data_IF_003121760547
#
_entry.id   IF_003121760547
#
_cell.length_a   1.000
_cell.length_b   1.000
_cell.length_c   1.000
_cell.angle_alpha   90.00
_cell.angle_beta   90.00
_cell.angle_gamma   90.00
#
_symmetry.space_group_name_H-M   'P 1'
#
loop_
_entity.id
_entity.type
_entity.pdbx_description
1 polymer ?
#
# COMPACT_ATOMS: atom_id res chain seq x y z
N UNK A 1 -10.39 33.82 -38.87
CA UNK A 1 -10.50 33.74 -37.43
C UNK A 1 -11.82 33.33 -36.98
N UNK A 2 -11.90 32.43 -36.01
CA UNK A 2 -12.67 31.54 -35.08
C UNK A 2 -12.09 31.04 -34.52
N UNK A 3 -11.80 31.34 -33.12
CA UNK A 3 -11.21 30.84 -32.05
C UNK A 3 -12.31 30.36 -31.01
N UNK A 4 -12.75 29.00 -31.16
CA UNK A 4 -13.26 28.01 -30.52
C UNK A 4 -12.87 28.08 -29.01
N UNK A 5 -13.00 28.61 -28.16
CA UNK A 5 -12.67 28.81 -26.40
C UNK A 5 -13.75 27.41 -26.40
N UNK A 6 -13.22 26.20 -26.05
CA UNK A 6 -14.30 25.28 -25.00
C UNK A 6 -13.62 25.33 -23.59
N UNK A 7 -14.57 26.18 -22.70
CA UNK A 7 -14.26 26.12 -21.76
C UNK A 7 -14.37 24.57 -20.86
N UNK A 8 -13.62 23.48 -20.85
CA UNK A 8 -13.67 22.36 -20.05
C UNK A 8 -13.44 23.38 -18.94
N UNK A 9 -14.62 23.20 -18.33
CA UNK A 9 -14.68 23.64 -16.15
C UNK A 9 -14.22 22.12 -16.03
N UNK A 10 -12.93 21.40 -15.91
CA UNK A 10 -12.37 20.95 -15.10
C UNK A 10 -12.84 20.59 -13.69
N UNK A 11 -13.88 19.92 -13.29
CA UNK A 11 -14.08 19.59 -11.81
C UNK A 11 -12.59 19.15 -11.52
N UNK A 12 -11.57 19.48 -10.56
CA UNK A 12 -10.81 19.03 -10.14
C UNK A 12 -11.35 18.20 -8.79
N UNK A 13 -11.77 17.20 -9.62
CA UNK A 13 -12.00 16.04 -8.44
C UNK A 13 -10.06 15.77 -8.54
N UNK A 14 -9.64 15.63 -7.13
CA UNK A 14 -8.64 15.45 -6.62
C UNK A 14 -8.49 13.65 -6.69
N UNK A 15 -8.34 13.15 -8.37
CA UNK A 15 -7.85 11.82 -7.93
C UNK A 15 -7.21 11.42 -7.19
N UNK A 16 -7.49 10.95 -5.67
CA UNK A 16 -6.39 10.06 -5.04
C UNK A 16 -5.51 9.52 -5.78
N UNK A 17 -4.56 10.23 -6.48
CA UNK A 17 -2.91 8.67 -6.66
C UNK A 17 -2.81 8.27 -5.03
N UNK A 18 -2.47 6.88 -5.44
CA UNK A 18 -1.94 6.61 -4.30
C UNK A 18 -0.33 7.15 -4.24
N UNK A 19 0.06 7.24 -3.07
CA UNK A 19 1.14 8.07 -3.04
C UNK A 19 2.92 7.08 -3.24
N UNK A 20 3.47 6.98 -3.42
CA UNK A 20 4.73 6.66 -3.06
C UNK A 20 6.25 7.62 -2.60
N UNK A 21 5.78 7.23 -1.50
CA UNK A 21 6.94 7.77 -0.19
C UNK A 21 8.10 7.21 0.11
N UNK A 22 9.54 7.91 -0.24
CA UNK A 22 10.08 7.49 -0.48
C UNK A 22 10.74 6.89 1.15
N UNK A 23 11.70 6.31 1.02
CA UNK A 23 12.25 5.74 2.77
C UNK A 23 13.40 6.00 2.78
N UNK A 24 13.84 7.37 4.12
CA UNK A 24 14.94 7.86 4.44
C UNK A 24 15.45 7.33 5.69
N UNK A 25 14.85 6.23 5.75
CA UNK A 25 15.21 5.99 7.28
C UNK A 25 13.83 5.39 8.38
N UNK A 26 12.52 6.21 8.25
CA UNK A 26 11.57 6.14 9.12
C UNK A 26 11.36 4.40 8.99
N UNK A 27 11.27 3.80 8.13
CA UNK A 27 10.78 2.32 8.05
C UNK A 27 11.88 1.12 7.65
N UNK A 28 11.90 0.43 8.39
CA UNK A 28 12.60 -0.52 7.70
C UNK A 28 13.39 -0.61 6.14
N UNK A 29 14.94 -1.23 6.43
CA UNK A 29 15.67 -0.83 5.34
C UNK A 29 15.29 -1.53 4.37
N UNK A 30 14.78 -2.63 4.32
CA UNK A 30 14.43 -3.11 3.06
C UNK A 30 13.46 -2.95 2.38
N UNK A 31 12.40 -1.65 3.01
CA UNK A 31 11.37 -0.87 2.13
C UNK A 31 12.17 0.51 1.27
N UNK A 32 11.93 0.16 0.68
CA UNK A 32 12.44 1.46 -0.37
C UNK A 32 11.25 2.99 -0.45
N UNK A 33 9.94 2.12 -1.13
CA UNK A 33 8.59 3.08 -0.98
C UNK A 33 7.91 2.79 -0.18
N UNK A 34 6.50 3.30 0.00
CA UNK A 34 5.63 2.91 1.37
C UNK A 34 4.83 4.20 0.43
N UNK A 35 3.34 3.30 0.36
CA UNK A 35 2.36 4.33 0.60
C UNK A 35 1.08 3.83 1.43
N UNK A 36 -0.23 4.64 1.55
CA UNK A 36 -1.38 3.58 1.98
C UNK A 36 -2.60 3.78 1.39
N UNK A 37 -3.37 3.16 1.74
CA UNK A 37 -4.38 2.42 1.08
C UNK A 37 -5.63 2.67 1.87
N UNK A 38 -6.77 2.92 1.52
CA UNK A 38 -8.28 2.67 2.35
C UNK A 38 -8.71 1.70 3.59
N UNK A 39 -7.46 0.97 2.98
CA UNK A 39 -8.29 -0.46 3.91
C UNK A 39 -6.82 -1.26 4.26
N UNK A 40 -5.67 -0.62 4.13
CA UNK A 40 -4.25 -1.53 4.34
C UNK A 40 -2.92 -0.05 4.10
N UNK A 41 -2.09 -0.60 3.68
CA UNK A 41 -0.93 -0.30 3.40
C UNK A 41 0.12 -1.19 2.22
N UNK A 42 0.80 -0.57 1.14
CA UNK A 42 1.67 -1.41 0.45
C UNK A 42 3.02 -0.96 0.66
N UNK A 43 4.66 -1.58 0.93
CA UNK A 43 5.37 -1.22 0.17
C UNK A 43 6.22 -1.59 0.00
N UNK A 44 7.00 -1.01 -1.52
CA UNK A 44 7.93 -1.72 -2.29
C UNK A 44 9.22 -2.16 -1.62
N UNK A 45 9.92 -2.97 -1.92
CA UNK A 45 11.11 -3.80 -0.77
C UNK A 45 12.34 -3.22 -2.47
N UNK A 46 13.32 -2.74 -1.96
CA UNK A 46 14.71 -2.65 -2.33
C UNK A 46 14.66 -3.69 -4.08
N UNK A 47 14.97 -4.75 -3.54
CA UNK A 47 14.91 -5.93 -4.52
C UNK A 47 13.46 -5.95 -5.62
N UNK A 48 12.86 -4.69 -5.52
CA UNK A 48 11.89 -4.97 -6.46
C UNK A 48 10.32 -5.58 -5.89
N UNK A 49 10.43 -6.60 -5.12
CA UNK A 49 9.32 -7.17 -4.69
C UNK A 49 8.70 -6.34 -3.73
N UNK A 50 7.19 -6.49 -3.04
CA UNK A 50 6.18 -5.70 -2.32
C UNK A 50 5.53 -6.29 -1.04
N UNK A 51 5.11 -5.85 -0.08
CA UNK A 51 4.61 -6.15 1.04
C UNK A 51 3.03 -5.39 0.63
N UNK A 52 2.06 -5.95 1.10
CA UNK A 52 0.96 -5.41 1.43
C UNK A 52 0.09 -5.67 2.98
N UNK A 53 -0.19 -4.51 3.55
CA UNK A 53 -0.99 -4.93 5.00
C UNK A 53 -2.42 -4.74 4.53
N UNK A 54 -3.15 -5.73 5.31
CA UNK A 54 -4.28 -5.46 4.55
C UNK A 54 -5.35 -5.52 5.97
N UNK A 55 -5.99 -4.50 5.86
CA UNK A 55 -7.28 -4.62 7.78
C UNK A 55 -8.53 -5.65 7.12
N UNK A 56 -9.17 -6.30 8.28
CA UNK A 56 -10.70 -7.05 8.18
C UNK A 56 -11.29 -5.50 7.86
N UNK A 57 -12.55 -5.39 6.74
CA UNK A 57 -13.05 -3.97 6.83
C UNK A 57 -14.78 -4.00 7.71
N UNK A 58 -14.98 -5.15 8.38
CA UNK A 58 -15.77 -4.97 9.56
C UNK A 58 -15.41 -3.81 10.82
N UNK A 59 -14.54 -4.67 11.32
CA UNK A 59 -13.09 -3.60 12.38
C UNK A 59 -13.12 -2.88 11.71
N UNK A 60 -12.27 -2.35 10.78
CA UNK A 60 -12.16 -0.56 10.20
C UNK A 60 -13.68 -0.20 10.17
N UNK A 61 -14.65 -0.49 9.61
CA UNK A 61 -16.28 0.14 9.09
C UNK A 61 -16.32 0.23 11.26
N UNK A 62 -16.66 0.39 12.11
CA UNK A 62 -16.84 0.08 13.60
C UNK A 62 -16.19 0.84 13.92
N UNK A 63 -14.76 1.26 13.18
CA UNK A 63 -13.87 1.84 13.95
C UNK A 63 -14.09 3.73 13.01
N UNK A 64 -14.73 3.10 12.23
CA UNK A 64 -14.39 4.58 11.44
C UNK A 64 -16.13 5.43 11.89
N UNK A 65 -17.36 4.21 12.55
CA UNK A 65 -18.49 4.58 12.73
C UNK A 65 -18.62 5.75 13.79
N UNK A 66 -17.52 5.21 15.07
CA UNK A 66 -17.56 5.83 16.20
C UNK A 66 -16.85 7.44 15.91
N UNK A 67 -15.92 7.37 14.86
CA UNK A 67 -15.31 8.85 14.76
C UNK A 67 -16.56 9.69 14.15
N UNK A 68 -17.32 9.23 13.37
CA UNK A 68 -18.49 10.36 12.72
C UNK A 68 -19.58 10.22 14.12
N UNK A 69 -19.68 9.87 15.28
CA UNK A 69 -20.63 10.01 16.21
C UNK A 69 -20.03 10.93 17.48
N UNK A 70 -18.96 11.77 17.12
CA UNK A 70 -17.96 12.06 18.43
C UNK A 70 -17.25 12.93 18.20
N UNK A 71 -18.61 14.14 18.75
CA UNK A 71 -18.09 15.60 18.97
C UNK A 71 -17.15 15.14 20.25
N UNK A 72 -15.76 14.84 20.05
CA UNK A 72 -15.04 14.60 21.03
C UNK A 72 -13.69 14.31 20.61
N UNK A 73 -12.76 15.91 20.81
CA UNK A 73 -11.56 15.63 21.08
C UNK A 73 -10.94 14.52 21.49
N UNK A 74 -9.80 14.27 20.40
CA UNK A 74 -9.27 12.55 21.35
C UNK A 74 -7.59 13.13 21.47
N UNK A 75 -7.66 13.78 22.76
CA UNK A 75 -6.78 13.00 23.19
C UNK A 75 -6.11 11.92 23.60
N UNK A 76 -4.46 11.36 22.97
CA UNK A 76 -4.77 10.54 22.69
C UNK A 76 -3.56 10.47 24.55
N UNK A 77 -4.44 9.94 25.09
CA UNK A 77 -3.23 9.96 26.80
C UNK A 77 -2.47 8.26 26.62
N UNK A 78 -1.25 9.04 26.72
CA UNK A 78 0.01 7.98 27.24
C UNK A 78 -0.22 7.61 28.66
N UNK A 79 -0.52 6.64 28.95
CA UNK A 79 -0.06 6.11 30.52
C UNK A 79 0.69 4.53 29.97
N UNK A 80 1.70 4.57 30.69
CA UNK A 80 2.32 5.31 31.95
C UNK A 80 3.90 4.95 32.02
N UNK A 81 4.51 6.15 32.41
CA UNK A 81 5.88 6.01 33.55
C UNK A 81 5.32 6.83 34.15
N UNK A 82 5.90 6.66 35.81
CA UNK A 82 5.88 7.37 36.52
C UNK A 82 5.04 7.20 37.66
N UNK A 83 5.63 6.49 38.69
CA UNK A 83 4.62 6.50 39.64
C UNK A 83 5.19 8.12 40.60
N UNK A 84 4.00 8.75 40.75
CA UNK A 84 4.31 9.40 42.10
C UNK A 84 3.17 9.84 42.67
N UNK A 85 2.32 8.94 44.06
CA UNK A 85 1.05 9.47 44.74
C UNK A 85 1.19 10.90 45.19
N UNK A 86 0.17 11.12 44.97
CA UNK A 86 -0.17 12.07 45.70
C UNK A 86 -2.21 11.78 46.64
N UNK A 87 -2.24 12.18 47.61
CA UNK A 87 -3.08 11.88 48.66
C UNK A 87 -4.15 13.19 48.47
N UNK A 88 -5.54 13.24 48.80
CA UNK A 88 -6.16 14.49 48.40
C UNK A 88 -7.54 14.20 48.21
N UNK A 89 -8.94 14.22 49.19
CA UNK A 89 -9.80 13.39 48.92
C UNK A 89 -10.74 14.53 49.09
N UNK A 90 -11.71 14.99 48.32
CA UNK A 90 -13.24 15.04 48.72
C UNK A 90 -14.51 14.83 48.11
N UNK A 91 -15.36 14.08 48.68
CA UNK A 91 -16.32 13.61 48.26
C UNK A 91 -17.54 13.63 47.29
N UNK A 92 -18.54 13.09 46.68
CA UNK A 92 -19.51 13.38 45.94
C UNK A 92 -19.81 11.77 45.74
N UNK A 93 -20.95 11.35 46.68
CA UNK A 93 -21.72 10.36 46.26
C UNK A 93 -22.20 10.60 44.95
N UNK A 94 -22.29 9.91 43.92
CA UNK A 94 -23.08 9.88 42.48
C UNK A 94 -23.55 8.52 42.05
N UNK A 95 -24.29 7.74 42.59
CA UNK A 95 -24.37 6.36 41.78
C UNK A 95 -24.71 6.17 40.16
N UNK A 96 -23.44 5.93 39.53
CA UNK A 96 -23.66 5.65 38.05
C UNK A 96 -23.15 4.33 37.51
N UNK A 97 -23.77 3.31 37.86
CA UNK A 97 -22.98 2.15 37.58
C UNK A 97 -23.32 2.19 35.58
N UNK A 98 -21.92 2.84 35.05
CA UNK A 98 -21.38 3.10 33.79
C UNK A 98 -20.58 2.04 33.82
N UNK A 99 -20.19 0.34 34.02
CA UNK A 99 -19.39 -0.17 33.68
C UNK A 99 -18.97 -0.36 31.76
N UNK A 100 -18.71 1.13 31.47
CA UNK A 100 -18.32 0.76 29.90
C UNK A 100 -17.02 1.10 30.05
N UNK A 101 -16.07 -0.21 30.10
CA UNK A 101 -14.80 -0.67 29.63
C UNK A 101 -15.03 -0.46 28.08
N UNK A 102 -14.95 0.68 27.51
CA UNK A 102 -14.85 0.94 26.09
C UNK A 102 -13.83 -0.25 25.75
N UNK A 103 -14.63 -1.21 25.33
CA UNK A 103 -14.18 -2.35 24.64
C UNK A 103 -13.16 -1.83 23.51
N UNK A 104 -11.53 -1.98 23.80
CA UNK A 104 -10.59 -1.12 22.78
C UNK A 104 -11.03 -2.07 21.61
N UNK A 105 -11.42 -1.42 20.41
CA UNK A 105 -12.11 -1.95 18.84
C UNK A 105 -10.46 -2.96 18.72
N UNK A 106 -10.49 -3.74 18.34
CA UNK A 106 -9.07 -4.37 18.05
C UNK A 106 -9.38 -4.30 16.30
N UNK A 107 -8.40 -4.06 15.71
CA UNK A 107 -8.50 -3.91 14.00
C UNK A 107 -7.33 -5.25 13.87
N UNK A 108 -7.84 -6.22 13.03
CA UNK A 108 -7.44 -7.28 12.67
C UNK A 108 -6.76 -7.11 11.41
N UNK A 109 -5.27 -7.40 11.33
CA UNK A 109 -4.71 -6.90 9.89
C UNK A 109 -4.08 -8.25 9.56
N UNK A 110 -3.65 -8.83 8.46
CA UNK A 110 -2.68 -9.56 7.76
C UNK A 110 -1.67 -9.13 6.80
N UNK A 111 -0.51 -9.46 6.90
CA UNK A 111 0.49 -8.94 5.70
C UNK A 111 0.65 -10.07 4.77
N UNK A 112 1.09 -9.71 4.07
CA UNK A 112 1.69 -10.98 2.77
C UNK A 112 2.54 -10.36 1.89
N UNK A 113 3.31 -11.46 1.61
CA UNK A 113 4.65 -10.41 0.79
C UNK A 113 4.76 -11.05 -0.46
N UNK A 114 5.13 -10.51 -1.78
CA UNK A 114 5.34 -11.07 -2.98
C UNK A 114 6.99 -10.71 -3.39
N UNK A 115 7.74 -11.70 -3.66
CA UNK A 115 9.22 -11.79 -3.99
C UNK A 115 9.51 -12.28 -5.54
N UNK A 116 9.97 -11.85 -6.24
CA UNK A 116 10.41 -12.27 -7.68
C UNK A 116 11.68 -13.29 -7.76
N UNK A 117 11.08 -14.21 -8.21
CA UNK A 117 12.44 -15.10 -7.81
C UNK A 117 13.00 -15.56 -8.91
N UNK A 118 14.48 -15.85 -9.10
CA UNK A 118 16.13 -15.50 -9.64
C UNK A 118 16.00 -14.06 -10.29
N UNK A 119 15.26 -12.89 -9.85
CA UNK A 119 15.32 -11.74 -10.76
C UNK A 119 16.74 -11.55 -9.69
N UNK A 120 16.89 -10.05 -10.66
CA UNK A 120 18.45 -9.15 -10.15
C UNK A 120 17.95 -8.90 -8.13
N UNK A 121 18.80 -9.72 -7.41
CA UNK A 121 18.83 -8.57 -6.50
C UNK A 121 18.70 -7.56 -6.04
N UNK A 122 19.40 -6.33 -6.75
CA UNK A 122 19.63 -4.94 -6.44
C UNK A 122 19.27 -4.04 -7.78
N UNK A 123 18.00 -4.03 -8.36
CA UNK A 123 17.39 -3.61 -9.36
C UNK A 123 17.22 -2.26 -9.44
N UNK A 124 17.90 -1.42 -10.21
CA UNK A 124 17.17 -0.32 -10.21
C UNK A 124 16.31 0.65 -10.06
N UNK A 125 16.28 1.41 -8.85
CA UNK A 125 14.69 1.67 -8.79
C UNK A 125 14.65 3.47 -9.14
N UNK A 126 13.52 3.88 -10.29
CA UNK A 126 13.56 5.05 -10.72
C UNK A 126 12.08 5.75 -10.48
N UNK A 127 12.15 6.43 -9.36
CA UNK A 127 11.02 6.86 -9.39
C UNK A 127 10.50 7.91 -10.75
N UNK A 128 8.98 8.03 -10.57
CA UNK A 128 8.37 8.62 -11.76
C UNK A 128 7.23 9.74 -10.86
N UNK A 129 7.57 10.66 -12.17
CA UNK A 129 6.74 11.82 -11.37
C UNK A 129 6.36 12.70 -10.15
N UNK A 130 7.63 12.68 -9.79
CA UNK A 130 7.61 13.28 -8.29
C UNK A 130 6.65 14.56 -8.12
N UNK A 131 5.85 14.63 -6.70
CA UNK A 131 5.45 15.79 -6.60
C UNK A 131 5.64 16.60 -5.36
N UNK A 132 4.79 18.09 -5.79
CA UNK A 132 5.91 19.09 -5.05
C UNK A 132 5.50 19.27 -3.60
N UNK A 133 4.48 18.01 -3.08
CA UNK A 133 4.19 17.35 -1.81
C UNK A 133 5.60 16.69 -1.24
N UNK A 134 5.34 16.53 -0.44
CA UNK A 134 6.73 16.16 1.13
C UNK A 134 6.03 15.90 2.14
N UNK A 135 6.54 14.44 2.79
CA UNK A 135 5.90 13.69 3.87
C UNK A 135 6.93 14.08 4.74
N UNK A 136 6.52 14.09 5.96
CA UNK A 136 7.77 14.24 7.14
C UNK A 136 6.65 13.17 8.93
N UNK A 137 7.87 12.84 9.50
CA UNK A 137 7.49 11.50 10.41
C UNK A 137 8.49 12.09 11.47
N UNK A 138 7.72 11.97 12.66
CA UNK A 138 8.22 12.57 13.50
C UNK A 138 7.99 11.49 14.18
N UNK A 139 8.53 10.38 14.73
CA UNK A 139 8.02 9.23 15.23
C UNK A 139 8.55 8.68 16.34
N UNK A 140 7.38 8.94 17.77
CA UNK A 140 8.00 8.72 18.75
C UNK A 140 8.88 10.21 19.12
N UNK A 141 9.81 9.54 20.66
CA UNK A 141 9.82 11.10 21.22
C UNK A 141 11.78 11.48 20.96
N UNK A 142 11.93 10.29 19.93
CA UNK A 142 13.40 11.01 20.06
C UNK A 142 13.57 11.76 18.71
N UNK A 143 14.19 13.11 18.77
CA UNK A 143 14.15 13.76 17.85
C UNK A 143 15.08 13.17 16.54
N UNK A 144 15.86 12.38 17.18
CA UNK A 144 17.19 12.12 15.82
C UNK A 144 16.78 10.50 15.12
N UNK A 145 15.21 10.08 15.45
CA UNK A 145 14.67 9.55 14.34
C UNK A 145 13.35 10.26 13.68
N UNK A 146 13.21 11.23 13.64
CA UNK A 146 12.79 12.47 13.08
C UNK A 146 13.04 12.55 11.77
N UNK A 147 12.21 12.15 10.78
CA UNK A 147 13.22 12.12 8.80
C UNK A 147 11.91 13.69 8.64
N UNK A 148 12.33 14.49 7.76
CA UNK A 148 11.51 15.40 7.06
C UNK A 148 11.82 15.58 5.69
N UNK A 149 10.80 15.91 4.53
CA UNK A 149 11.15 16.04 3.46
C UNK A 149 11.39 14.50 2.87
N UNK A 150 10.59 13.91 2.95
CA UNK A 150 10.44 12.46 2.58
C UNK A 150 9.36 13.07 1.15
N UNK A 151 10.60 12.82 0.04
CA UNK A 151 9.97 12.95 -1.15
C UNK A 151 8.94 12.05 -1.50
N UNK A 152 7.48 12.66 -2.26
CA UNK A 152 6.66 11.81 -2.92
C UNK A 152 6.36 11.65 -4.54
N UNK A 153 6.16 10.08 -5.16
CA UNK A 153 6.34 10.01 -6.52
C UNK A 153 4.83 9.51 -6.70
N UNK A 154 4.74 9.64 -7.83
CA UNK A 154 3.24 9.07 -8.58
C UNK A 154 3.25 7.51 -9.26
N UNK A 155 4.73 7.24 -9.17
CA UNK A 155 4.92 5.92 -9.75
C UNK A 155 6.66 5.44 -9.75
N UNK A 156 6.76 4.27 -9.96
CA UNK A 156 8.40 3.61 -9.79
C UNK A 156 8.66 2.45 -10.55
N UNK A 157 9.67 2.88 -11.42
CA UNK A 157 10.12 1.76 -11.74
C UNK A 157 11.18 1.26 -12.01
N UNK A 158 10.84 -0.69 -11.43
CA UNK A 158 12.50 -0.99 -11.22
C UNK A 158 13.46 -1.49 -12.58
N UNK A 159 14.49 -0.77 -12.68
CA UNK A 159 14.82 -1.61 -14.38
C UNK A 159 15.58 -2.68 -14.09
N UNK A 160 15.43 -3.40 -15.29
CA UNK A 160 16.11 -4.97 -15.29
C UNK A 160 15.74 -5.69 -13.59
N UNK A 161 14.40 -6.06 -13.97
CA UNK A 161 14.19 -6.81 -12.44
C UNK A 161 14.42 -8.22 -13.03
N UNK A 162 14.24 -8.47 -14.31
CA UNK A 162 14.70 -9.62 -15.05
C UNK A 162 15.60 -9.19 -16.18
N UNK A 163 16.27 -9.84 -17.10
CA UNK A 163 17.33 -9.05 -18.04
C UNK A 163 16.39 -8.67 -18.84
N UNK A 164 16.36 -7.55 -19.50
CA UNK A 164 15.40 -6.66 -20.66
C UNK A 164 13.96 -6.96 -19.86
N UNK A 165 14.26 -6.91 -18.27
CA UNK A 165 12.53 -6.84 -17.88
C UNK A 165 12.26 -6.11 -17.28
N UNK A 166 11.79 -5.14 -17.06
CA UNK A 166 11.48 -4.09 -15.89
C UNK A 166 9.95 -4.01 -15.57
N UNK A 167 9.87 -3.96 -13.42
CA UNK A 167 8.33 -3.84 -13.43
C UNK A 167 8.56 -2.48 -13.14
N UNK A 168 6.69 -2.00 -13.11
CA UNK A 168 6.27 -0.37 -13.32
C UNK A 168 5.50 -0.54 -12.18
N UNK A 169 5.21 0.06 -10.80
CA UNK A 169 4.38 0.01 -10.00
C UNK A 169 3.56 1.33 -10.17
N UNK A 170 2.63 1.62 -10.25
CA UNK A 170 1.99 3.07 -10.05
C UNK A 170 0.37 2.98 -9.69
N UNK A 171 0.11 4.27 -9.43
CA UNK A 171 -1.48 4.16 -9.01
C UNK A 171 -2.67 4.02 -10.14
N UNK A 172 -3.24 3.35 -10.06
CA UNK A 172 -4.26 3.83 -11.34
C UNK A 172 -5.55 3.83 -10.26
N UNK A 173 -7.14 4.96 -10.45
CA UNK A 173 -8.13 5.02 -9.64
C UNK A 173 -8.15 4.41 -8.16
N UNK A 174 -6.94 4.93 -7.31
CA UNK A 174 -6.85 4.86 -6.07
C UNK A 174 -6.37 3.09 -5.49
N UNK A 175 -6.20 2.68 -6.65
CA UNK A 175 -5.59 1.35 -6.73
C UNK A 175 -3.85 1.33 -7.14
N UNK A 176 -3.43 0.39 -6.01
CA UNK A 176 -1.68 0.10 -6.58
C UNK A 176 -2.02 -1.00 -7.94
N UNK A 177 -1.41 -0.61 -8.60
CA UNK A 177 -0.80 -1.57 -10.35
C UNK A 177 0.45 -1.89 -10.31
N UNK A 178 0.19 -2.65 -10.90
CA UNK A 178 2.18 -2.96 -11.61
C UNK A 178 1.94 -3.71 -13.01
N UNK A 179 2.63 -3.56 -13.87
CA UNK A 179 3.31 -3.80 -15.36
C UNK A 179 4.75 -4.26 -15.50
N UNK A 180 4.56 -5.21 -16.20
CA UNK A 180 6.05 -5.68 -16.52
C UNK A 180 6.11 -5.41 -17.66
N UNK A 181 7.58 -4.28 -18.03
CA UNK A 181 7.12 -4.26 -19.41
C UNK A 181 8.74 -4.68 -20.08
N UNK A 182 8.42 -5.55 -20.93
CA UNK A 182 9.37 -6.82 -22.05
C UNK A 182 9.91 -5.72 -22.49
N UNK A 183 11.59 -5.98 -22.50
CA UNK A 183 11.88 -4.89 -23.75
C UNK A 183 12.54 -5.83 -24.65
N UNK A 184 13.23 -5.83 -26.03
CA UNK A 184 13.54 -6.53 -26.95
C UNK A 184 14.46 -7.53 -26.78
N UNK A 185 14.70 -8.88 -27.09
CA UNK A 185 15.26 -10.09 -25.75
C UNK A 185 14.84 -10.37 -24.53
N UNK A 186 14.01 -9.53 -23.60
CA UNK A 186 13.57 -10.07 -22.60
C UNK A 186 12.42 -11.85 -22.98
N UNK A 187 12.71 -12.37 -21.65
CA UNK A 187 11.71 -13.57 -21.97
C UNK A 187 10.84 -13.57 -20.67
N UNK A 188 9.60 -13.35 -20.84
CA UNK A 188 8.27 -13.81 -19.66
C UNK A 188 8.70 -14.44 -19.13
N UNK A 189 9.45 -15.76 -19.44
CA UNK A 189 9.01 -17.15 -18.97
C UNK A 189 9.71 -16.97 -17.50
N UNK A 190 10.87 -15.88 -17.38
CA UNK A 190 11.39 -16.08 -16.20
C UNK A 190 10.43 -15.10 -15.23
N UNK A 191 9.39 -14.42 -15.16
CA UNK A 191 8.84 -14.12 -14.41
C UNK A 191 8.16 -15.08 -13.50
N UNK A 192 8.54 -14.59 -12.00
CA UNK A 192 8.15 -15.87 -11.26
C UNK A 192 7.75 -15.25 -10.38
N UNK A 193 6.71 -14.71 -9.36
CA UNK A 193 5.99 -14.65 -8.40
C UNK A 193 5.96 -15.73 -7.01
N UNK A 194 6.64 -15.44 -6.09
CA UNK A 194 6.64 -16.32 -4.72
C UNK A 194 5.58 -15.17 -3.68
N UNK A 195 4.39 -16.22 -3.30
CA UNK A 195 3.62 -15.34 -2.55
C UNK A 195 4.05 -15.86 -0.77
N UNK A 196 4.45 -14.91 -0.05
CA UNK A 196 4.61 -15.46 1.15
C UNK A 196 3.60 -14.85 2.18
N UNK A 197 3.60 -15.25 3.37
CA UNK A 197 2.30 -15.27 4.59
C UNK A 197 0.91 -14.95 4.13
N UNK A 198 0.15 -15.29 2.91
CA UNK A 198 -0.90 -16.01 2.51
C UNK A 198 -1.36 -17.34 2.87
N UNK A 199 -3.14 -17.52 3.15
CA UNK A 199 -3.40 -18.73 3.55
C UNK A 199 -3.45 -19.39 3.03
N UNK A 200 -3.96 -18.88 1.52
CA UNK A 200 -4.37 -19.71 0.58
C UNK A 200 -3.74 -18.95 -1.08
N UNK A 201 -3.30 -19.86 -1.90
CA UNK A 201 -3.24 -19.08 -3.28
C UNK A 201 -3.90 -20.13 -4.23
N UNK A 202 -4.64 -19.13 -5.13
CA UNK A 202 -5.86 -20.15 -6.08
C UNK A 202 -6.09 -19.68 -7.23
N UNK A 203 -6.07 -20.36 -8.73
CA UNK A 203 -7.32 -19.94 -9.44
C UNK A 203 -8.91 -19.61 -9.31
N UNK A 204 -9.44 -18.77 -9.69
CA UNK A 204 -10.46 -18.40 -9.41
C UNK A 204 -11.18 -18.02 -10.67
N UNK A 205 -11.24 -18.73 -11.93
CA UNK A 205 -11.80 -18.50 -13.29
C UNK A 205 -10.07 -18.19 -13.61
N UNK A 206 -10.01 -16.60 -14.29
CA UNK A 206 -9.10 -16.46 -15.06
C UNK A 206 -7.99 -15.44 -13.69
N UNK A 207 -8.45 -14.97 -12.79
CA UNK A 207 -8.04 -14.32 -11.57
C UNK A 207 -7.65 -14.98 -10.58
N UNK A 208 -6.06 -14.32 -10.41
CA UNK A 208 -5.65 -14.85 -9.22
C UNK A 208 -5.82 -14.47 -7.57
N UNK A 209 -6.44 -15.41 -6.64
CA UNK A 209 -6.92 -15.67 -5.25
C UNK A 209 -5.55 -15.62 -4.26
N UNK A 210 -5.37 -14.27 -3.90
CA UNK A 210 -4.76 -14.40 -2.42
C UNK A 210 -5.39 -14.36 -1.14
N UNK A 211 -5.45 -15.73 -0.75
CA UNK A 211 -6.26 -15.83 0.40
C UNK A 211 -5.81 -15.30 2.06
N UNK A 212 -6.64 -14.43 2.33
CA UNK A 212 -5.39 -14.06 4.38
C UNK A 212 -6.55 -14.22 5.45
N UNK A 213 -5.98 -13.57 6.41
CA UNK A 213 -6.90 -14.73 7.63
C UNK A 213 -8.37 -13.41 7.66
N UNK A 214 -8.48 -11.92 6.68
CA UNK A 214 -8.99 -11.03 7.27
C UNK A 214 -9.87 -10.66 5.62
N UNK A 215 -9.54 -10.81 4.80
CA UNK A 215 -10.12 -10.91 3.80
C UNK A 215 -9.53 -11.97 2.14
N UNK A 216 -10.28 -12.16 1.38
CA UNK A 216 -9.70 -12.41 -0.18
C UNK A 216 -8.97 -11.24 -1.17
N UNK A 217 -7.96 -11.60 -1.44
CA UNK A 217 -6.98 -10.52 -2.56
C UNK A 217 -7.86 -11.11 -3.87
N UNK A 218 -7.43 -10.62 -4.77
CA UNK A 218 -8.36 -10.94 -6.41
C UNK A 218 -7.35 -9.87 -6.75
N UNK A 219 -6.17 -10.64 -7.77
CA UNK A 219 -6.05 -10.19 -8.74
C UNK A 219 -6.38 -10.33 -10.04
N UNK A 220 -7.00 -9.47 -11.12
CA UNK A 220 -7.27 -9.47 -12.64
C UNK A 220 -6.16 -10.44 -13.36
N UNK A 221 -6.79 -10.71 -14.30
CA UNK A 221 -6.67 -11.67 -15.08
C UNK A 221 -5.14 -10.59 -16.02
N UNK A 222 -4.01 -11.27 -16.57
CA UNK A 222 -3.29 -10.03 -16.67
C UNK A 222 -3.64 -9.81 -18.40
N UNK A 223 -3.41 -8.51 -18.50
CA UNK A 223 -3.68 -8.49 -20.10
C UNK A 223 -2.18 -7.80 -20.24
N UNK A 224 -1.86 -8.15 -21.55
CA UNK A 224 -0.66 -8.26 -22.47
C UNK A 224 -1.09 -7.75 -23.88
N UNK A 225 -0.18 -6.96 -24.23
CA UNK A 225 -0.10 -6.91 -25.77
C UNK A 225 0.84 -6.08 -26.06
N UNK A 226 1.80 -5.96 -27.16
CA UNK A 226 2.59 -5.63 -28.12
C UNK A 226 2.61 -4.13 -28.56
N UNK A 227 2.91 -3.35 -28.35
CA UNK A 227 2.91 -1.66 -28.81
C UNK A 227 3.85 -2.00 -30.46
N UNK A 228 2.60 -1.49 -31.09
CA UNK A 228 3.10 -1.77 -33.37
C UNK A 228 3.01 -0.26 -33.61
N UNK A 229 2.66 -0.06 -34.70
CA UNK A 229 2.85 1.22 -35.48
C UNK A 229 1.30 1.50 -35.51
N UNK A 230 0.41 0.37 -35.52
CA UNK A 230 -1.38 0.34 -35.49
C UNK A 230 -1.90 0.27 -34.10
N UNK A 231 -0.60 0.82 -33.18
CA UNK A 231 -1.06 0.28 -31.89
C UNK A 231 -1.21 -0.55 -31.09
N UNK A 232 -2.06 -1.02 -30.28
CA UNK A 232 -1.82 -2.53 -29.22
C UNK A 232 -2.30 -3.40 -29.92
N UNK A 233 -1.02 -4.57 -30.03
CA UNK A 233 -1.38 -5.63 -30.79
C UNK A 233 -1.94 -6.60 -29.28
N UNK A 234 -2.82 -7.39 -28.86
CA UNK A 234 -2.85 -8.03 -27.89
C UNK A 234 -2.25 -9.40 -28.25
N UNK A 235 -1.94 -9.71 -26.60
CA UNK A 235 -0.73 -11.12 -26.69
C UNK A 235 -1.67 -11.79 -25.32
N UNK A 236 -2.21 -13.38 -25.72
CA UNK A 236 -2.50 -14.19 -24.73
C UNK A 236 -1.32 -14.01 -23.68
N UNK A 237 -2.11 -14.00 -22.28
CA UNK A 237 -1.68 -14.24 -21.02
C UNK A 237 -2.69 -14.61 -20.06
N UNK A 238 -1.90 -15.23 -19.14
CA UNK A 238 -2.93 -15.48 -17.72
C UNK A 238 -1.36 -16.29 -16.80
N UNK A 239 -2.77 -16.12 -15.81
CA UNK A 239 -1.81 -16.99 -14.50
C UNK A 239 -1.45 -18.38 -14.07
N UNK A 240 -0.54 -18.74 -14.20
CA UNK A 240 -0.43 -20.39 -13.36
C UNK A 240 -0.15 -20.33 -12.07
N UNK A 241 -0.49 -21.48 -11.16
CA UNK A 241 -0.23 -21.22 -9.72
C UNK A 241 0.63 -22.88 -9.49
N UNK A 242 1.64 -22.70 -8.35
CA UNK A 242 1.83 -23.68 -8.02
C UNK A 242 2.35 -23.84 -6.73
N UNK A 243 1.90 -24.37 -5.94
CA UNK A 243 2.36 -23.94 -4.40
C UNK A 243 2.04 -22.49 -4.38
N UNK A 244 3.09 -21.90 -3.49
CA UNK A 244 3.05 -20.39 -3.33
C UNK A 244 3.37 -19.57 -4.20
N UNK A 245 3.99 -20.29 -5.68
CA UNK A 245 4.22 -19.50 -7.25
C UNK A 245 3.40 -19.39 -7.88
N UNK A 246 3.27 -18.08 -8.55
CA UNK A 246 2.66 -17.48 -9.25
C UNK A 246 3.78 -17.67 -10.76
N UNK A 247 3.29 -17.82 -12.06
CA UNK A 247 4.16 -17.43 -13.44
C UNK A 247 2.76 -16.90 -14.11
#
# INVERSE_FOLDING_TARGET
MLLLLIGVSAQLHAQSYLEFVENKGQWDKQIKYKGDLGDGAFAIKADGGYRMLVYNGDDLAAINSHKHNANATSTIQRTALSDQRLEGGHGGTGGGSGSGASKMQQLRGHVYEVSFLNANPWPQAVPDKALQTVNNYFIGNDPNKWVSNCKVFTAVTYKNLYNNIDIRYYSSNGQIKYEFIVHPGGNPANIAMYVDGATGLKMVGKNLQIKTSVKDIVEQEPISFQLTNDGRKPVASGFQVKGNIVR
#
